data_IF_790757857146
#
_entry.id   IF_790757857146
#
_cell.length_a   1.000
_cell.length_b   1.000
_cell.length_c   1.000
_cell.angle_alpha   90.00
_cell.angle_beta   90.00
_cell.angle_gamma   90.00
#
_symmetry.space_group_name_H-M   'P 1'
#
loop_
_entity.id
_entity.type
_entity.pdbx_description
1 polymer ?
#
# COMPACT_ATOMS: atom_id res chain seq x y z
N UNK A 1 -12.77 16.16 23.49
CA UNK A 1 -12.00 17.18 23.26
C UNK A 1 -10.78 15.97 23.62
N UNK A 2 -9.80 15.93 22.44
CA UNK A 2 -8.58 15.15 22.11
C UNK A 2 -8.73 13.33 22.17
N UNK A 3 -9.46 12.77 21.23
CA UNK A 3 -9.26 11.47 21.23
C UNK A 3 -8.25 11.11 21.19
N UNK A 4 -7.41 10.42 22.11
CA UNK A 4 -6.02 9.96 21.80
C UNK A 4 -5.71 9.52 20.57
N UNK A 5 -4.22 10.29 20.30
CA UNK A 5 -3.74 9.72 18.92
C UNK A 5 -3.69 8.69 19.16
N UNK A 6 -4.14 7.37 18.77
CA UNK A 6 -3.71 6.44 18.40
C UNK A 6 -2.46 6.31 17.60
N UNK A 7 -1.46 6.00 18.58
CA UNK A 7 -0.17 5.97 17.49
C UNK A 7 -0.19 5.12 15.99
N UNK A 8 -1.04 5.80 15.67
CA UNK A 8 -1.44 4.82 13.84
C UNK A 8 -0.53 4.66 13.13
N UNK A 9 0.87 3.60 13.38
CA UNK A 9 1.75 3.21 12.79
C UNK A 9 1.61 3.45 10.85
N UNK A 10 1.89 4.17 10.28
CA UNK A 10 1.87 4.46 9.14
C UNK A 10 2.25 3.39 8.01
N UNK A 11 3.12 2.63 8.62
CA UNK A 11 3.84 1.28 7.59
C UNK A 11 2.76 0.30 7.86
N UNK A 12 1.88 0.00 9.15
CA UNK A 12 1.25 -1.36 9.37
C UNK A 12 0.17 -0.98 8.30
N UNK A 13 -0.68 0.31 8.30
CA UNK A 13 -2.04 1.15 7.02
C UNK A 13 -1.57 1.06 6.13
N UNK A 14 -0.25 1.04 5.55
CA UNK A 14 0.07 0.98 4.36
C UNK A 14 0.27 -0.70 3.86
N UNK A 15 0.67 -1.62 4.75
CA UNK A 15 0.70 -3.15 4.37
C UNK A 15 -1.26 -3.57 4.64
N UNK A 16 -1.61 -3.16 5.37
CA UNK A 16 -2.72 -3.57 5.53
C UNK A 16 -3.44 -2.91 4.34
N UNK A 17 -3.43 -2.05 3.92
CA UNK A 17 -4.20 -1.45 2.39
C UNK A 17 -3.77 -2.44 1.47
N UNK A 18 -2.60 -2.70 1.27
CA UNK A 18 -1.69 -3.50 0.32
C UNK A 18 -2.89 -5.06 0.23
N UNK A 19 -2.59 -5.47 1.33
CA UNK A 19 -3.05 -6.75 1.56
C UNK A 19 -4.62 -7.05 1.55
N UNK A 20 -5.63 -5.76 1.97
CA UNK A 20 -6.64 -6.00 1.61
C UNK A 20 -7.50 -5.42 0.52
N UNK A 21 -6.59 -4.76 -0.28
CA UNK A 21 -6.59 -4.16 -1.30
C UNK A 21 -6.86 -5.54 -2.59
N UNK A 22 -8.01 -5.64 -3.42
CA UNK A 22 -7.42 -7.18 -4.41
C UNK A 22 -7.48 -6.57 -5.97
N UNK A 23 -7.19 -5.17 -6.28
CA UNK A 23 -6.71 -4.88 -7.36
C UNK A 23 -6.29 -3.55 -7.31
N UNK A 24 -6.39 -2.39 -6.27
CA UNK A 24 -5.99 -1.11 -6.39
C UNK A 24 -6.10 -0.24 -4.65
N UNK A 25 -5.06 -0.11 -5.02
CA UNK A 25 -4.48 0.86 -3.40
C UNK A 25 -4.73 2.32 -3.42
N UNK A 26 -5.02 2.92 -3.01
CA UNK A 26 -5.70 4.27 -2.45
C UNK A 26 -4.61 4.84 -0.91
N UNK A 27 -3.25 5.77 -1.61
CA UNK A 27 -2.84 5.99 -0.12
C UNK A 27 -2.40 7.83 -0.50
N UNK A 28 -2.25 8.14 0.94
CA UNK A 28 -1.67 9.65 0.91
C UNK A 28 -0.47 9.48 0.32
N UNK A 29 -0.10 10.61 -0.45
CA UNK A 29 1.30 10.81 -0.90
C UNK A 29 2.52 11.19 -0.32
N UNK A 30 2.64 10.57 0.98
CA UNK A 30 3.76 11.50 1.79
C UNK A 30 5.28 10.58 1.61
N UNK A 31 6.39 11.46 1.75
CA UNK A 31 7.58 10.88 1.28
C UNK A 31 7.72 9.46 1.80
N UNK A 32 8.19 9.00 2.68
CA UNK A 32 7.73 7.91 2.94
C UNK A 32 7.44 6.70 1.96
N UNK A 33 6.06 6.69 1.84
CA UNK A 33 5.15 5.66 1.18
C UNK A 33 5.70 6.42 -0.44
N UNK A 34 6.37 7.20 -0.88
CA UNK A 34 6.53 7.09 -1.98
C UNK A 34 7.91 6.51 -2.38
N UNK A 35 8.75 6.11 -1.24
CA UNK A 35 9.88 5.75 -0.99
C UNK A 35 9.64 4.05 -0.98
N UNK A 36 8.57 3.94 -0.61
CA UNK A 36 7.59 2.69 -0.22
C UNK A 36 7.44 1.81 -1.38
N UNK A 37 6.32 2.81 -1.90
CA UNK A 37 5.89 2.32 -3.50
C UNK A 37 7.18 2.28 -4.32
N UNK A 38 8.25 2.91 -4.56
CA UNK A 38 8.60 2.53 -5.69
C UNK A 38 10.21 1.61 -5.07
N UNK A 39 10.26 0.98 -4.41
CA UNK A 39 10.70 -0.12 -3.76
C UNK A 39 9.90 -1.49 -4.45
N UNK A 40 8.80 -1.29 -3.90
CA UNK A 40 7.60 -2.07 -4.74
C UNK A 40 7.26 -2.29 -5.97
N UNK A 41 7.29 -1.03 -6.75
CA UNK A 41 7.03 -1.13 -8.54
C UNK A 41 8.72 -1.52 -8.68
N UNK A 42 9.46 -1.43 -8.22
CA UNK A 42 10.68 -2.06 -8.64
C UNK A 42 10.87 -3.18 -8.83
N UNK A 43 10.69 -4.04 -7.65
CA UNK A 43 10.48 -5.72 -7.20
C UNK A 43 8.99 -6.20 -7.75
N UNK A 44 8.16 -5.42 -8.65
CA UNK A 44 7.59 -6.17 -9.77
C UNK A 44 6.16 -6.50 -8.86
N UNK A 45 6.17 -6.42 -7.25
CA UNK A 45 4.80 -6.52 -6.70
C UNK A 45 3.50 -5.61 -6.75
N UNK A 46 3.94 -4.04 -7.82
CA UNK A 46 3.27 -2.91 -7.93
C UNK A 46 3.26 -3.21 -9.65
N UNK A 47 2.16 -3.17 -10.41
CA UNK A 47 2.35 -3.25 -12.02
C UNK A 47 2.14 -1.72 -12.40
N UNK A 48 1.17 -0.72 -11.67
CA UNK A 48 1.37 0.60 -11.98
C UNK A 48 1.28 1.77 -10.53
N UNK A 49 1.74 3.10 -10.97
CA UNK A 49 1.74 3.66 -9.95
C UNK A 49 1.03 5.02 -10.34
N UNK A 50 -0.07 5.80 -10.10
CA UNK A 50 -0.69 6.85 -10.17
C UNK A 50 -0.75 8.03 -9.64
N UNK A 51 -0.59 8.65 -9.61
CA UNK A 51 -0.63 10.58 -8.75
C UNK A 51 -1.92 11.06 -9.15
N UNK A 52 -2.55 11.14 -8.35
CA UNK A 52 -4.26 11.90 -8.04
C UNK A 52 -4.07 13.01 -6.99
N UNK A 53 -4.44 14.24 -7.30
CA UNK A 53 -4.91 14.87 -6.65
C UNK A 53 -6.13 15.40 -6.53
N UNK A 54 -6.54 15.57 -5.30
CA UNK A 54 -8.23 15.54 -4.80
C UNK A 54 -7.99 16.87 -3.58
N UNK A 55 -8.41 17.94 -4.21
CA UNK A 55 -8.78 19.06 -2.62
C UNK A 55 -7.44 19.23 -2.37
N UNK A 56 -6.78 19.76 -3.25
CA UNK A 56 -5.03 19.98 -2.42
C UNK A 56 -4.11 18.83 -1.58
N UNK A 57 -4.68 17.46 -1.37
CA UNK A 57 -4.14 16.35 -0.70
C UNK A 57 -3.72 15.54 -2.30
N UNK A 58 -2.26 15.25 -2.67
CA UNK A 58 -1.69 14.19 -2.78
C UNK A 58 -1.96 12.84 -2.50
N UNK A 59 -2.61 12.11 -3.46
CA UNK A 59 -3.23 10.62 -3.03
C UNK A 59 -1.81 9.64 -4.38
N UNK A 60 -1.79 8.27 -3.76
CA UNK A 60 -0.98 7.45 -5.00
C UNK A 60 -1.97 6.53 -5.11
N UNK A 61 -2.44 6.21 -6.46
CA UNK A 61 -2.90 5.10 -6.86
C UNK A 61 -2.31 4.21 -7.22
N UNK A 62 -2.58 3.12 -6.55
CA UNK A 62 -1.31 1.33 -7.23
C UNK A 62 -2.53 0.48 -7.91
N UNK A 63 -1.61 0.14 -8.75
CA UNK A 63 -2.26 -1.25 -9.45
C UNK A 63 -1.30 -2.26 -8.76
N UNK A 64 -1.77 -3.12 -7.97
CA UNK A 64 -1.70 -4.41 -7.21
C UNK A 64 -1.31 -5.72 -9.20
N UNK A 65 0.15 -5.90 -8.82
CA UNK A 65 0.28 -7.00 -9.99
C UNK A 65 -0.43 -8.25 -10.10
N UNK A 66 -1.78 -7.95 -10.65
CA UNK A 66 -2.72 -9.81 -10.07
C UNK A 66 -1.92 -10.93 -11.53
N UNK A 67 -1.55 -11.87 -10.61
CA UNK A 67 -1.08 -13.09 -11.21
C UNK A 67 -2.57 -13.89 -11.46
N UNK A 68 -3.16 -13.67 -12.78
CA UNK A 68 -4.07 -14.70 -13.06
C UNK A 68 -3.87 -16.07 -13.16
N UNK A 69 -3.11 -16.46 -13.38
CA UNK A 69 -3.11 -18.17 -13.24
C UNK A 69 -2.46 -18.98 -12.26
N UNK A 70 -3.15 -19.57 -11.29
CA UNK A 70 -3.35 -21.05 -10.97
C UNK A 70 -4.92 -21.38 -9.62
N UNK A 71 -5.39 -22.17 -9.67
CA UNK A 71 -6.51 -22.55 -8.97
C UNK A 71 -6.36 -23.49 -7.51
N UNK A 72 -5.11 -22.20 -6.72
CA UNK A 72 -4.85 -22.37 -5.22
C UNK A 72 -5.12 -21.10 -5.24
N UNK A 73 -6.67 -20.80 -4.41
CA UNK A 73 -6.55 -20.29 -3.13
C UNK A 73 -5.64 -19.04 -3.04
N UNK A 74 -6.07 -17.81 -3.35
CA UNK A 74 -5.97 -16.14 -3.36
C UNK A 74 -5.03 -16.26 -2.18
N UNK A 75 -4.02 -16.66 -2.37
CA UNK A 75 -3.03 -15.95 -0.72
C UNK A 75 -1.94 -15.03 -1.28
N UNK A 76 -2.77 -14.26 -1.06
CA UNK A 76 -1.93 -12.57 -1.33
C UNK A 76 -0.24 -12.75 -1.48
N UNK A 77 0.18 -12.86 -2.34
CA UNK A 77 1.71 -13.63 -2.59
C UNK A 77 2.50 -12.20 -1.76
N UNK A 78 2.22 -11.61 -1.34
CA UNK A 78 2.99 -10.26 -0.90
C UNK A 78 3.07 -10.80 0.77
N UNK A 79 3.97 -11.36 0.94
CA UNK A 79 4.16 -11.68 2.45
C UNK A 79 4.64 -10.19 3.08
N UNK A 80 4.84 -9.55 2.94
CA UNK A 80 4.39 -8.07 3.56
C UNK A 80 4.35 -8.15 4.71
N UNK A 81 5.43 -8.06 6.08
CA UNK A 81 5.40 -8.35 7.39
C UNK A 81 6.07 -7.07 8.41
N UNK A 82 5.66 -6.31 8.40
CA UNK A 82 6.04 -5.00 9.32
C UNK A 82 7.27 -5.85 10.39
N UNK A 83 8.60 -5.48 10.79
CA UNK A 83 9.87 -5.79 11.71
C UNK A 83 9.48 -5.08 12.66
N UNK A 84 10.20 -3.72 12.35
CA UNK A 84 10.36 -2.31 13.00
C UNK A 84 8.72 -2.32 13.74
N UNK A 85 8.59 -2.14 15.49
CA UNK A 85 7.20 -1.53 16.33
C UNK A 85 7.76 -0.21 16.21
N UNK A 86 6.83 0.59 17.06
CA UNK A 86 7.13 1.73 18.31
C UNK A 86 6.97 1.42 19.27
#
# INVERSE_FOLDING_TARGET
>A
VNDSRVISDTIAEVITSIRNADIVVRVASTNIRQSIVKILLREGFIENVRKHRENNNDLLVLTLRHRRNRKRTYRNLLNLKRISRP
#
